data_IF_188826450643
#
_entry.id   IF_188826450643
#
_cell.length_a   1.000
_cell.length_b   1.000
_cell.length_c   1.000
_cell.angle_alpha   90.00
_cell.angle_beta   90.00
_cell.angle_gamma   90.00
#
_symmetry.space_group_name_H-M   'P 1'
#
loop_
_entity.id
_entity.type
_entity.pdbx_description
1 polymer ?
#
# COMPACT_ATOMS: atom_id res chain seq x y z
N UNK A 1 -26.39 -21.64 -0.86
CA UNK A 1 -24.82 -21.32 -1.95
C UNK A 1 -23.50 -22.03 -1.23
N UNK A 2 -23.05 -22.64 -2.16
CA UNK A 2 -21.52 -22.83 -1.81
C UNK A 2 -20.71 -22.54 -1.78
N UNK A 3 -20.00 -21.58 -0.23
CA UNK A 3 -19.04 -20.76 -0.08
C UNK A 3 -17.73 -21.38 -0.49
N UNK A 4 -17.37 -20.55 -1.92
CA UNK A 4 -16.16 -21.29 -2.85
C UNK A 4 -14.94 -20.23 -1.89
N UNK A 5 -14.05 -20.57 -0.93
CA UNK A 5 -13.44 -20.00 0.26
C UNK A 5 -11.88 -20.10 -0.33
N UNK A 6 -11.77 -21.29 -0.91
CA UNK A 6 -10.86 -21.60 -2.11
C UNK A 6 -10.21 -20.64 -3.13
N UNK A 7 -11.21 -20.06 -3.62
CA UNK A 7 -10.93 -19.19 -4.70
C UNK A 7 -10.28 -17.40 -3.59
N UNK A 8 -10.45 -17.24 -2.39
CA UNK A 8 -10.20 -16.11 -1.83
C UNK A 8 -8.45 -16.10 -1.75
N UNK A 9 -8.18 -17.37 -1.65
CA UNK A 9 -6.27 -17.76 -1.14
C UNK A 9 -6.05 -17.92 -2.29
N UNK A 10 -5.95 -17.69 -3.92
CA UNK A 10 -5.42 -18.13 -4.60
C UNK A 10 -4.23 -17.59 -5.60
N UNK A 11 -3.02 -18.54 -5.24
CA UNK A 11 -2.01 -17.64 -5.42
C UNK A 11 -1.71 -17.43 -6.96
N UNK A 12 -2.66 -17.78 -7.97
CA UNK A 12 -2.41 -17.45 -9.40
C UNK A 12 -2.89 -16.30 -9.56
N UNK A 13 -3.98 -15.69 -8.88
CA UNK A 13 -4.68 -14.51 -8.95
C UNK A 13 -3.66 -13.63 -8.35
N UNK A 14 -3.47 -14.19 -7.05
CA UNK A 14 -2.58 -12.74 -6.47
C UNK A 14 -1.10 -12.87 -6.94
N UNK A 15 -0.57 -13.51 -7.69
CA UNK A 15 0.71 -13.24 -8.95
C UNK A 15 0.37 -12.11 -9.64
N UNK A 16 -0.70 -12.50 -10.28
CA UNK A 16 -1.21 -11.71 -11.57
C UNK A 16 -1.84 -10.24 -11.02
N UNK A 17 -2.29 -10.26 -10.01
CA UNK A 17 -2.84 -8.93 -9.32
C UNK A 17 -1.21 -8.18 -8.75
N UNK A 18 -0.66 -8.85 -8.23
CA UNK A 18 0.79 -8.21 -7.65
C UNK A 18 1.78 -7.63 -8.81
N UNK A 19 1.92 -8.43 -9.53
CA UNK A 19 2.48 -7.97 -10.85
C UNK A 19 1.90 -6.54 -11.66
N UNK A 20 0.56 -6.39 -11.80
CA UNK A 20 -0.11 -5.71 -12.25
C UNK A 20 0.08 -4.67 -11.16
N UNK A 21 -0.22 -4.78 -10.07
CA UNK A 21 -0.27 -3.74 -8.71
C UNK A 21 1.28 -2.48 -8.74
N UNK A 22 2.50 -3.59 -8.96
CA UNK A 22 4.11 -2.89 -9.15
C UNK A 22 4.20 -2.79 -10.39
N UNK A 23 3.18 -2.88 -10.95
CA UNK A 23 3.95 -2.28 -12.67
C UNK A 23 3.18 -1.12 -12.48
N UNK A 24 1.85 -0.65 -12.01
CA UNK A 24 1.43 0.92 -11.72
C UNK A 24 2.09 1.49 -10.94
N UNK A 25 2.35 0.64 -9.72
CA UNK A 25 3.30 1.71 -8.81
C UNK A 25 4.49 1.89 -9.62
N UNK A 26 5.34 1.45 -10.11
CA UNK A 26 6.27 1.64 -10.46
C UNK A 26 6.11 2.85 -11.57
N UNK A 27 5.36 2.58 -12.99
CA UNK A 27 4.67 3.82 -13.70
C UNK A 27 4.98 4.94 -12.91
N UNK A 28 3.65 4.63 -11.35
CA UNK A 28 3.55 6.15 -10.89
C UNK A 28 5.32 6.54 -10.59
N UNK A 29 5.85 5.75 -9.79
CA UNK A 29 7.01 6.08 -9.45
C UNK A 29 8.13 7.55 -10.14
N UNK A 30 8.17 6.86 -11.53
CA UNK A 30 8.27 7.61 -12.66
C UNK A 30 7.85 9.01 -13.01
N UNK A 31 6.86 9.16 -13.03
CA UNK A 31 6.01 9.85 -13.13
C UNK A 31 5.54 10.83 -11.93
N UNK A 32 5.82 10.70 -11.55
CA UNK A 32 5.73 11.29 -9.76
C UNK A 32 6.84 12.56 -9.56
N UNK A 33 7.74 12.44 -10.18
CA UNK A 33 9.61 12.84 -10.44
C UNK A 33 8.94 14.01 -10.94
N UNK A 34 8.24 14.50 -11.90
CA UNK A 34 8.48 15.29 -12.88
C UNK A 34 6.92 15.87 -13.28
N UNK A 35 5.77 15.14 -13.74
CA UNK A 35 4.79 14.89 -14.77
C UNK A 35 3.13 15.38 -13.80
N UNK A 36 3.23 15.09 -12.31
CA UNK A 36 2.15 15.53 -11.70
C UNK A 36 2.17 16.71 -10.69
N UNK A 37 0.88 17.06 -10.35
CA UNK A 37 0.48 17.90 -9.89
C UNK A 37 0.99 17.63 -7.79
N UNK A 38 1.75 18.47 -6.90
CA UNK A 38 2.05 17.99 -5.74
C UNK A 38 1.01 17.40 -5.24
N UNK A 39 -0.49 18.31 -4.93
CA UNK A 39 -1.09 18.50 -4.29
C UNK A 39 -2.69 18.33 -5.13
N UNK A 40 -3.12 17.54 -5.99
CA UNK A 40 -4.61 17.63 -7.01
C UNK A 40 -5.16 17.97 -5.63
N UNK A 41 -5.61 18.91 -5.30
CA UNK A 41 -6.61 19.31 -4.36
C UNK A 41 -8.07 19.57 -4.80
N UNK A 42 -8.86 19.07 -3.91
CA UNK A 42 -10.27 19.74 -4.02
C UNK A 42 -10.88 19.46 -2.59
N UNK A 43 -11.53 20.05 -2.65
CA UNK A 43 -13.00 20.22 -1.19
C UNK A 43 -13.21 18.92 -0.33
N UNK A 44 -13.05 18.57 0.87
CA UNK A 44 -14.14 17.43 1.15
C UNK A 44 -15.27 17.13 1.10
N UNK A 45 -16.22 18.19 0.59
CA UNK A 45 -17.55 17.49 0.29
C UNK A 45 -17.58 16.53 -1.31
N UNK A 46 -17.35 17.42 -2.34
CA UNK A 46 -16.98 16.91 -3.59
C UNK A 46 -16.11 15.07 -3.50
N UNK A 47 -14.93 15.21 -2.69
CA UNK A 47 -14.26 14.10 -2.46
C UNK A 47 -15.14 13.12 -2.00
N UNK A 48 -15.65 13.02 -1.03
CA UNK A 48 -16.41 12.21 -0.43
C UNK A 48 -17.80 11.32 -1.53
N UNK A 49 -18.27 12.67 -2.35
CA UNK A 49 -19.29 11.91 -3.62
C UNK A 49 -18.69 11.37 -4.55
N UNK A 50 -17.41 11.70 -4.60
CA UNK A 50 -16.40 10.98 -6.00
C UNK A 50 -16.14 9.42 -5.26
N UNK A 51 -16.07 9.40 -3.81
CA UNK A 51 -15.63 8.25 -3.42
C UNK A 51 -16.92 7.13 -3.30
N UNK A 52 -18.16 8.10 -3.10
CA UNK A 52 -19.26 7.38 -3.36
C UNK A 52 -19.47 5.89 -3.96
N UNK A 53 -19.72 4.70 -3.17
CA UNK A 53 -19.77 3.37 -4.11
C UNK A 53 -21.27 2.66 -3.51
N UNK A 54 -21.51 1.40 -4.13
CA UNK A 54 -22.83 0.82 -3.76
C UNK A 54 -22.21 -0.52 -2.84
N UNK A 55 -20.72 -0.48 -2.46
CA UNK A 55 -20.20 -1.83 -1.89
C UNK A 55 -20.55 -3.32 -2.76
N UNK A 56 -20.38 -3.77 -3.89
CA UNK A 56 -21.27 -4.69 -4.52
C UNK A 56 -20.97 -6.25 -3.83
N UNK A 57 -21.79 -7.00 -3.75
CA UNK A 57 -21.75 -8.01 -2.99
C UNK A 57 -20.62 -8.90 -3.49
N UNK A 58 -20.60 -9.05 -4.77
CA UNK A 58 -20.13 -10.14 -5.58
C UNK A 58 -18.79 -9.00 -6.11
N UNK A 59 -17.74 -9.48 -6.68
CA UNK A 59 -16.07 -8.93 -7.26
C UNK A 59 -16.97 -8.79 -8.88
N UNK A 60 -16.34 -7.58 -9.17
CA UNK A 60 -16.38 -7.40 -10.60
C UNK A 60 -15.69 -8.74 -11.80
N UNK A 61 -16.53 -9.05 -12.91
CA UNK A 61 -15.54 -10.58 -13.18
C UNK A 61 -14.15 -10.01 -13.78
N UNK A 62 -13.76 -8.70 -13.77
CA UNK A 62 -12.10 -8.86 -14.06
C UNK A 62 -11.81 -8.18 -12.97
N UNK A 63 -11.65 -8.75 -11.70
CA UNK A 63 -11.05 -8.06 -10.80
C UNK A 63 -9.95 -7.25 -10.67
N UNK A 64 -8.90 -8.08 -11.50
CA UNK A 64 -7.54 -7.52 -11.97
C UNK A 64 -7.68 -6.13 -12.48
N UNK A 65 -8.57 -5.89 -13.76
CA UNK A 65 -8.86 -4.73 -14.20
C UNK A 65 -9.23 -3.36 -13.38
N UNK A 66 -10.13 -4.15 -12.61
CA UNK A 66 -11.32 -3.08 -11.50
C UNK A 66 -10.30 -3.04 -11.05
N UNK A 67 -9.67 -3.69 -9.93
CA UNK A 67 -8.01 -2.95 -9.10
C UNK A 67 -7.12 -2.16 -10.05
N UNK A 68 -6.83 -2.23 -11.35
CA UNK A 68 -5.76 -1.02 -11.69
C UNK A 68 -6.47 -0.04 -12.03
N UNK A 69 -7.77 0.28 -12.16
CA UNK A 69 -8.66 1.40 -12.75
C UNK A 69 -8.60 2.10 -11.38
N UNK A 70 -9.52 1.22 -9.82
CA UNK A 70 -9.31 2.08 -8.63
C UNK A 70 -8.09 2.60 -8.44
N UNK A 71 -6.98 1.90 -8.47
CA UNK A 71 -5.45 2.59 -8.12
C UNK A 71 -4.80 4.05 -8.74
N UNK A 72 -5.28 3.41 -10.12
CA UNK A 72 -4.94 4.55 -10.75
C UNK A 72 -5.85 5.75 -10.37
N UNK A 73 -6.95 5.84 -9.92
CA UNK A 73 -8.48 7.08 -9.31
C UNK A 73 -7.33 6.92 -7.95
N UNK A 74 -7.06 6.51 -7.39
CA UNK A 74 -6.27 6.59 -5.83
C UNK A 74 -5.14 7.30 -6.15
N UNK A 75 -4.32 7.06 -7.14
CA UNK A 75 -3.09 7.61 -7.10
C UNK A 75 -3.50 9.09 -8.22
N UNK A 76 -4.38 9.30 -8.75
CA UNK A 76 -4.25 10.46 -9.73
C UNK A 76 -5.20 11.65 -8.18
N UNK A 77 -5.81 11.24 -7.17
CA UNK A 77 -6.10 11.97 -6.33
C UNK A 77 -5.40 12.37 -4.95
N UNK A 78 -4.54 11.59 -4.97
CA UNK A 78 -3.62 11.53 -3.91
C UNK A 78 -2.79 12.56 -3.77
N UNK A 79 -1.87 13.01 -2.62
CA UNK A 79 -1.26 13.57 -2.18
C UNK A 79 0.48 13.19 -2.87
N UNK A 80 1.03 13.72 -4.19
CA UNK A 80 2.49 12.73 -4.46
C UNK A 80 3.74 13.14 -3.45
N UNK A 81 3.61 12.24 -2.67
CA UNK A 81 4.78 13.13 -1.95
C UNK A 81 6.10 12.27 -2.29
N UNK A 82 6.08 11.69 -2.93
CA UNK A 82 7.45 11.38 -3.97
C UNK A 82 7.86 12.60 -4.99
N UNK A 83 6.85 13.53 -5.13
CA UNK A 83 7.40 14.40 -6.40
C UNK A 83 8.34 15.26 -5.28
N UNK A 84 9.75 16.06 -6.16
CA UNK A 84 11.03 16.85 -6.00
C UNK A 84 10.64 18.22 -5.02
N UNK A 85 9.23 18.23 -5.96
CA UNK A 85 8.94 19.79 -5.30
C UNK A 85 7.49 19.71 -3.81
N UNK A 86 7.25 18.42 -3.13
CA UNK A 86 6.82 18.17 -2.04
C UNK A 86 7.44 18.86 -1.07
N UNK A 87 6.72 19.74 -0.06
CA UNK A 87 7.54 20.21 0.99
C UNK A 87 6.95 20.44 1.69
N UNK A 88 5.97 19.12 2.42
CA UNK A 88 4.56 19.35 3.25
C UNK A 88 5.04 18.74 4.55
N UNK A 89 4.28 18.44 5.53
CA UNK A 89 4.43 18.44 7.06
C UNK A 89 5.21 17.12 7.06
N UNK A 90 4.98 16.74 8.17
CA UNK A 90 6.12 15.52 9.04
C UNK A 90 6.16 14.51 8.28
N UNK A 91 4.99 14.07 7.46
CA UNK A 91 5.07 12.80 7.14
C UNK A 91 5.61 12.82 5.58
N UNK A 92 6.75 11.95 5.42
CA UNK A 92 7.36 12.06 4.11
C UNK A 92 7.14 10.65 3.15
N UNK A 93 7.60 10.50 1.90
CA UNK A 93 7.29 9.57 1.14
C UNK A 93 7.98 8.24 1.56
N UNK A 94 7.37 6.69 1.72
CA UNK A 94 8.31 5.91 1.96
C UNK A 94 9.20 4.87 0.49
N UNK A 95 10.38 4.91 1.38
CA UNK A 95 11.12 4.59 0.60
C UNK A 95 10.57 3.35 -0.34
N UNK A 96 10.62 2.95 -1.96
CA UNK A 96 10.39 2.14 -2.39
C UNK A 96 10.05 0.68 -1.77
N UNK A 97 11.57 0.38 -1.28
CA UNK A 97 11.56 -0.98 -0.85
C UNK A 97 11.26 -1.24 0.24
N UNK A 98 10.54 0.07 1.26
CA UNK A 98 9.74 -0.32 2.84
C UNK A 98 8.01 -0.96 1.90
N UNK A 99 7.93 -0.23 1.28
CA UNK A 99 6.41 -0.69 0.83
C UNK A 99 6.59 -1.66 0.17
N UNK A 100 7.40 -2.38 -0.60
CA UNK A 100 7.85 -3.97 -0.94
C UNK A 100 7.73 -5.05 0.19
N UNK A 101 8.54 -4.34 1.13
CA UNK A 101 8.55 -5.38 3.00
C UNK A 101 7.26 -4.82 3.51
N UNK A 102 6.48 -3.75 3.57
CA UNK A 102 5.20 -3.93 3.96
C UNK A 102 4.06 -4.79 3.24
N UNK A 103 4.24 -4.95 2.10
CA UNK A 103 2.91 -5.66 1.08
C UNK A 103 3.25 -7.33 1.71
N UNK A 104 4.96 -7.81 2.24
CA UNK A 104 5.52 -8.73 2.36
C UNK A 104 4.54 -9.18 3.85
N UNK A 105 4.98 -7.88 4.72
CA UNK A 105 4.48 -8.38 6.09
C UNK A 105 3.18 -7.88 6.27
N UNK A 106 2.31 -7.39 5.20
CA UNK A 106 0.46 -7.54 5.52
C UNK A 106 0.24 -9.22 4.54
N UNK A 107 0.74 -9.49 4.08
CA UNK A 107 0.42 -10.91 3.37
C UNK A 107 0.62 -12.13 4.84
N UNK A 108 1.95 -12.14 5.22
CA UNK A 108 2.11 -12.91 6.26
C UNK A 108 1.82 -12.38 7.85
N UNK A 109 1.18 -11.59 7.78
CA UNK A 109 0.33 -10.93 8.56
C UNK A 109 0.63 -11.77 10.60
N UNK A 110 1.99 -11.48 10.57
CA UNK A 110 2.76 -12.15 11.83
C UNK A 110 2.64 -10.97 12.88
N UNK A 111 1.28 -10.74 13.24
CA UNK A 111 0.85 -9.78 14.60
C UNK A 111 2.06 -10.12 15.72
N UNK A 112 2.87 -8.81 16.43
CA UNK A 112 3.24 -9.40 17.48
C UNK A 112 2.67 -8.65 18.93
N UNK A 113 1.46 -9.41 19.03
CA UNK A 113 1.00 -9.01 19.89
C UNK A 113 1.05 -10.09 21.50
N UNK A 114 1.87 -11.09 20.82
CA UNK A 114 2.66 -12.17 21.56
C UNK A 114 3.47 -13.01 20.51
N UNK A 115 4.60 -13.47 21.47
CA UNK A 115 5.54 -14.00 20.71
C UNK A 115 5.96 -14.67 19.71
N UNK A 116 4.79 -15.93 20.14
CA UNK A 116 4.25 -17.00 19.30
C UNK A 116 3.83 -16.46 17.69
N UNK A 117 3.20 -15.31 18.23
CA UNK A 117 2.16 -14.96 16.93
C UNK A 117 2.97 -14.31 15.90
N UNK A 118 4.44 -13.94 16.33
CA UNK A 118 5.22 -12.91 15.37
C UNK A 118 6.61 -13.04 16.03
N UNK A 119 7.39 -14.30 16.23
CA UNK A 119 8.84 -14.55 16.83
C UNK A 119 10.01 -13.60 16.12
N UNK A 120 9.61 -13.97 14.33
CA UNK A 120 10.84 -13.31 13.94
C UNK A 120 10.78 -12.06 13.49
N UNK A 121 9.48 -11.03 14.31
CA UNK A 121 9.51 -9.52 14.29
C UNK A 121 9.73 -8.99 15.57
N UNK A 122 9.19 -10.25 16.68
CA UNK A 122 9.82 -9.95 18.13
C UNK A 122 11.64 -9.56 18.08
N UNK A 123 11.84 -10.84 17.24
CA UNK A 123 13.34 -10.71 17.41
C UNK A 123 14.29 -9.50 16.74
N UNK A 124 13.53 -9.59 15.65
CA UNK A 124 14.14 -7.93 14.46
C UNK A 124 14.02 -6.87 15.28
N UNK A 125 13.03 -6.59 15.93
CA UNK A 125 12.99 -5.48 16.60
C UNK A 125 13.26 -5.08 18.10
N UNK A 126 13.75 -6.02 19.03
CA UNK A 126 14.48 -6.23 20.11
C UNK A 126 16.25 -5.90 19.47
N UNK A 127 16.64 -6.26 18.45
CA UNK A 127 17.87 -6.55 17.64
C UNK A 127 17.81 -4.56 17.32
N UNK A 128 16.95 -4.32 16.37
CA UNK A 128 16.69 -3.06 15.89
C UNK A 128 16.78 -2.08 16.92
N UNK A 129 15.87 -2.23 18.16
CA UNK A 129 16.25 -1.06 18.89
C UNK A 129 17.37 -1.00 19.87
N UNK A 130 18.08 -2.29 20.08
CA UNK A 130 19.23 -2.16 20.73
C UNK A 130 20.24 -1.37 20.11
N UNK A 131 20.51 -1.49 18.85
CA UNK A 131 21.34 -0.92 17.35
C UNK A 131 20.85 0.30 17.43
N UNK A 132 19.88 0.85 17.19
CA UNK A 132 19.09 2.71 17.80
C UNK A 132 19.63 2.94 18.79
N UNK A 133 19.39 2.42 19.82
CA UNK A 133 20.07 2.91 21.18
C UNK A 133 21.29 3.24 21.22
N UNK A 134 22.15 2.46 20.95
CA UNK A 134 23.63 2.61 20.42
C UNK A 134 24.07 3.87 19.88
N UNK A 135 23.25 4.32 19.00
CA UNK A 135 23.10 5.12 17.85
C UNK A 135 22.95 6.56 18.78
N UNK A 136 21.83 6.55 19.59
CA UNK A 136 20.92 7.32 20.58
C UNK A 136 21.90 7.69 22.10
N UNK A 137 23.47 6.74 22.41
CA UNK A 137 23.92 7.15 23.43
C UNK A 137 23.43 6.09 24.61
N UNK A 138 22.12 5.31 24.34
CA UNK A 138 21.59 4.26 24.97
C UNK A 138 22.17 3.31 25.52
#
# INVERSE_FOLDING_TARGET
MANNFKNLFDPAAFRTQGHALVDQLADYLAAANNTMPVLPWTEPAPMVERWADDFPAQPPADATRAMQALLADVIAQSNHLHHPRYVGHQVTAPLPQAALWEMASTLLNNGMAVYEMGPVGTAMERSLIRWMGTHLGY
#
